data_IF_747351556652
#
_entry.id   IF_747351556652
#
_cell.length_a   1.000
_cell.length_b   1.000
_cell.length_c   1.000
_cell.angle_alpha   90.00
_cell.angle_beta   90.00
_cell.angle_gamma   90.00
#
_symmetry.space_group_name_H-M   'P 1'
#
loop_
_entity.id
_entity.type
_entity.pdbx_description
1 polymer ?
#
# COMPACT_ATOMS: atom_id res chain seq x y z
N UNK A 1 6.71 -13.32 4.99
CA UNK A 1 7.23 -14.22 5.55
C UNK A 1 8.59 -14.23 5.22
N UNK A 2 9.93 -14.54 5.85
CA UNK A 2 11.18 -15.01 5.00
C UNK A 2 11.95 -16.43 4.32
N UNK A 3 12.46 -16.11 3.74
CA UNK A 3 13.20 -17.52 3.07
C UNK A 3 14.64 -17.35 4.25
N UNK A 4 14.29 -18.44 4.75
CA UNK A 4 15.57 -19.48 5.45
C UNK A 4 16.85 -19.98 4.48
N UNK A 5 16.90 -20.11 3.66
CA UNK A 5 17.91 -21.04 3.08
C UNK A 5 19.47 -20.27 2.85
N UNK A 6 20.10 -21.27 3.29
CA UNK A 6 21.88 -21.09 3.18
C UNK A 6 22.54 -21.88 1.81
N UNK A 7 21.15 -22.10 0.54
CA UNK A 7 21.92 -23.08 -0.16
C UNK A 7 22.30 -21.47 -1.19
N UNK A 8 23.42 -21.09 -1.50
CA UNK A 8 23.95 -20.28 -2.13
C UNK A 8 23.79 -20.15 -3.04
N UNK A 9 23.78 -21.34 -4.03
CA UNK A 9 23.44 -21.92 -5.06
C UNK A 9 22.26 -21.60 -5.91
N UNK A 10 21.16 -21.85 -5.13
CA UNK A 10 19.86 -21.49 -5.72
C UNK A 10 19.65 -19.76 -5.30
N UNK A 11 20.35 -19.39 -3.92
CA UNK A 11 20.16 -17.90 -4.16
C UNK A 11 20.44 -17.19 -5.36
N UNK A 12 21.69 -17.67 -5.90
CA UNK A 12 22.61 -16.98 -6.91
C UNK A 12 21.68 -17.20 -7.70
N UNK A 13 20.64 -18.26 -8.28
CA UNK A 13 19.69 -18.62 -9.55
C UNK A 13 18.70 -17.59 -9.24
N UNK A 14 18.52 -17.58 -7.72
CA UNK A 14 16.93 -16.83 -7.60
C UNK A 14 17.15 -14.73 -8.23
N UNK A 15 18.83 -14.86 -7.41
CA UNK A 15 19.08 -13.18 -8.16
C UNK A 15 18.78 -13.16 -9.32
N UNK A 16 19.57 -13.79 -10.16
CA UNK A 16 19.69 -14.09 -11.54
C UNK A 16 18.50 -13.85 -12.46
N UNK A 17 17.33 -14.79 -11.77
CA UNK A 17 15.86 -14.59 -12.10
C UNK A 17 15.04 -13.62 -11.91
N UNK A 18 15.72 -12.70 -10.28
CA UNK A 18 14.62 -11.41 -10.17
C UNK A 18 15.70 -10.17 -10.96
N UNK A 19 16.83 -10.73 -11.83
CA UNK A 19 17.74 -9.18 -12.36
C UNK A 19 17.29 -9.49 -13.33
N UNK A 20 17.15 -10.48 -14.44
CA UNK A 20 16.24 -10.71 -15.32
C UNK A 20 14.42 -10.18 -15.38
N UNK A 21 14.22 -10.71 -14.42
CA UNK A 21 12.31 -10.02 -14.67
C UNK A 21 12.53 -8.81 -14.29
N UNK A 22 13.36 -7.96 -13.56
CA UNK A 22 13.51 -6.77 -13.23
C UNK A 22 13.74 -5.78 -14.66
N UNK A 23 14.64 -6.59 -15.47
CA UNK A 23 15.23 -5.98 -16.62
C UNK A 23 13.92 -5.98 -17.65
N UNK A 24 13.40 -7.17 -18.03
CA UNK A 24 11.80 -7.50 -18.52
C UNK A 24 10.93 -6.41 -18.18
N UNK A 25 10.97 -5.99 -16.68
CA UNK A 25 9.91 -4.91 -16.46
C UNK A 25 10.28 -3.71 -16.85
N UNK A 26 11.57 -3.32 -16.94
CA UNK A 26 12.10 -2.12 -17.30
C UNK A 26 11.91 -1.59 -18.74
N UNK A 27 12.03 -3.06 -19.49
CA UNK A 27 12.18 -2.85 -21.39
C UNK A 27 10.69 -2.77 -21.44
N UNK A 28 9.46 -3.41 -21.25
CA UNK A 28 8.37 -3.42 -20.88
C UNK A 28 7.70 -1.86 -20.82
N UNK A 29 7.80 -1.47 -19.34
CA UNK A 29 7.83 0.17 -19.32
C UNK A 29 7.97 1.24 -20.27
N UNK A 30 9.11 0.87 -20.92
CA UNK A 30 9.79 2.09 -22.31
C UNK A 30 8.99 1.39 -23.56
N UNK A 31 8.67 0.20 -23.88
CA UNK A 31 7.79 0.15 -25.04
C UNK A 31 6.77 0.44 -25.16
N UNK A 32 6.13 0.87 -23.51
CA UNK A 32 4.27 0.99 -23.45
C UNK A 32 4.91 2.46 -23.52
N UNK A 33 5.39 2.95 -23.28
CA UNK A 33 5.58 4.93 -23.30
C UNK A 33 5.97 4.57 -24.59
N UNK A 34 6.46 3.93 -25.41
CA UNK A 34 6.60 4.26 -26.82
C UNK A 34 5.27 4.05 -27.68
N UNK A 35 4.06 3.20 -26.78
CA UNK A 35 2.91 2.85 -27.41
C UNK A 35 2.91 2.17 -28.43
N UNK A 36 3.50 0.77 -27.74
CA UNK A 36 3.82 0.03 -28.60
C UNK A 36 2.73 -1.27 -27.28
N UNK A 37 2.09 -2.22 -28.49
CA UNK A 37 0.96 -2.70 -27.86
C UNK A 37 1.69 -4.03 -26.67
N UNK A 38 0.82 -4.12 -26.02
CA UNK A 38 1.63 -4.91 -24.52
C UNK A 38 0.93 -6.56 -25.44
N UNK A 39 0.08 -7.14 -26.07
CA UNK A 39 -0.01 -8.37 -26.44
C UNK A 39 2.03 -8.53 -27.30
N UNK A 40 2.30 -7.92 -28.45
CA UNK A 40 3.33 -8.14 -28.84
C UNK A 40 4.73 -7.99 -28.20
N UNK A 41 4.47 -6.79 -26.91
CA UNK A 41 5.70 -6.90 -25.85
C UNK A 41 5.79 -8.54 -25.27
N UNK A 42 4.80 -8.76 -24.95
CA UNK A 42 4.60 -10.43 -23.87
C UNK A 42 5.27 -10.99 -25.01
N UNK A 43 4.76 -11.09 -26.15
CA UNK A 43 4.76 -12.17 -27.05
C UNK A 43 6.58 -12.07 -27.46
N UNK A 44 7.55 -11.11 -27.44
CA UNK A 44 8.88 -10.88 -27.56
C UNK A 44 9.59 -10.79 -26.40
N UNK A 45 8.87 -10.60 -25.52
CA UNK A 45 9.68 -10.87 -23.75
C UNK A 45 10.33 -11.81 -23.86
N UNK A 46 9.85 -13.37 -24.10
CA UNK A 46 10.24 -14.43 -23.37
C UNK A 46 11.88 -15.27 -23.89
N UNK A 47 11.98 -14.65 -25.42
CA UNK A 47 13.32 -14.67 -26.53
C UNK A 47 14.06 -14.16 -25.50
N UNK A 48 14.15 -12.68 -25.73
CA UNK A 48 15.59 -11.89 -25.24
C UNK A 48 16.04 -12.15 -23.85
N UNK A 49 15.10 -12.39 -22.80
CA UNK A 49 15.05 -12.39 -21.21
C UNK A 49 14.99 -14.03 -20.73
N UNK A 50 14.65 -15.35 -22.01
CA UNK A 50 14.46 -16.48 -21.51
C UNK A 50 13.84 -16.46 -20.28
N UNK A 51 12.62 -15.81 -20.49
CA UNK A 51 11.65 -15.61 -19.57
C UNK A 51 10.25 -16.79 -20.07
N UNK A 52 9.79 -17.44 -19.04
CA UNK A 52 8.41 -18.61 -19.29
C UNK A 52 7.39 -16.73 -19.83
N UNK A 53 6.46 -17.15 -20.62
CA UNK A 53 4.69 -16.43 -21.24
C UNK A 53 4.28 -15.63 -20.05
N UNK A 54 4.51 -16.35 -18.92
CA UNK A 54 3.47 -15.91 -17.29
C UNK A 54 4.25 -14.92 -17.00
N UNK A 55 5.68 -14.90 -16.90
CA UNK A 55 6.33 -14.40 -16.28
C UNK A 55 6.71 -12.63 -17.32
N UNK A 56 6.67 -13.09 -18.41
CA UNK A 56 6.59 -12.18 -19.27
C UNK A 56 5.20 -11.13 -19.27
N UNK A 57 4.27 -11.82 -19.49
CA UNK A 57 2.79 -11.16 -18.64
C UNK A 57 2.81 -10.42 -17.31
N UNK A 58 3.31 -11.18 -16.16
CA UNK A 58 3.67 -10.45 -15.07
C UNK A 58 4.39 -9.22 -15.45
N UNK A 59 5.48 -9.18 -15.85
CA UNK A 59 6.69 -8.31 -16.11
C UNK A 59 5.62 -6.86 -16.89
N UNK A 60 5.06 -6.49 -17.87
CA UNK A 60 4.09 -6.00 -18.58
C UNK A 60 3.28 -5.80 -17.68
N UNK A 61 2.59 -6.35 -16.78
CA UNK A 61 1.17 -5.73 -16.30
C UNK A 61 1.74 -5.01 -14.29
N UNK A 62 2.88 -5.39 -14.28
CA UNK A 62 3.66 -4.38 -13.18
C UNK A 62 4.27 -3.23 -14.14
N UNK A 63 4.36 -3.33 -15.06
CA UNK A 63 5.09 -1.54 -16.20
C UNK A 63 3.69 -1.30 -16.52
N UNK A 64 2.70 -1.65 -16.83
CA UNK A 64 1.82 -0.89 -16.87
C UNK A 64 0.82 -0.19 -15.41
N UNK A 65 0.63 -0.82 -14.62
CA UNK A 65 0.85 -0.59 -13.10
C UNK A 65 0.86 0.90 -13.05
N UNK A 66 2.69 0.60 -13.10
CA UNK A 66 3.18 1.29 -12.71
C UNK A 66 3.14 3.00 -13.50
N UNK A 67 2.89 2.84 -14.84
CA UNK A 67 2.27 4.01 -15.99
C UNK A 67 1.15 4.65 -15.05
N UNK A 68 0.22 3.75 -14.60
CA UNK A 68 -0.93 3.88 -14.56
C UNK A 68 -1.32 4.93 -13.21
N UNK A 69 -0.38 4.43 -12.25
CA UNK A 69 -0.41 4.93 -11.01
C UNK A 69 0.26 6.42 -10.95
N UNK A 70 1.68 6.47 -12.22
CA UNK A 70 2.48 7.99 -12.27
C UNK A 70 1.16 8.79 -13.14
N UNK A 71 0.09 8.66 -13.51
CA UNK A 71 -1.04 9.43 -14.51
C UNK A 71 -1.85 9.80 -13.71
N UNK A 72 -2.34 8.86 -12.21
CA UNK A 72 -3.52 9.06 -11.20
C UNK A 72 -2.60 9.84 -10.20
N UNK A 73 -1.53 10.16 -10.36
CA UNK A 73 -0.83 10.45 -8.93
C UNK A 73 -0.57 12.36 -10.01
N UNK A 74 -0.35 12.43 -11.42
CA UNK A 74 0.07 13.33 -11.24
C UNK A 74 -0.94 15.19 -11.30
N UNK A 75 -2.44 14.40 -11.52
CA UNK A 75 -2.93 15.86 -11.04
C UNK A 75 -2.67 16.21 -9.51
N UNK A 76 -2.49 15.38 -8.25
CA UNK A 76 -2.68 15.00 -6.91
C UNK A 76 -1.29 15.98 -6.83
N UNK A 77 -0.17 15.43 -7.62
CA UNK A 77 1.22 16.30 -7.30
C UNK A 77 1.27 17.66 -7.67
N UNK A 78 0.37 18.28 -9.26
CA UNK A 78 0.47 19.27 -8.88
C UNK A 78 -0.57 20.07 -8.71
N UNK A 79 -1.19 20.14 -7.95
CA UNK A 79 -2.30 20.62 -7.15
C UNK A 79 -1.39 20.50 -5.77
N UNK A 80 -0.45 19.67 -5.60
CA UNK A 80 0.21 19.90 -4.22
C UNK A 80 1.53 20.76 -4.21
N UNK A 81 1.81 20.92 -5.41
CA UNK A 81 2.75 21.78 -5.82
C UNK A 81 2.27 23.54 -5.67
N UNK A 82 0.85 23.62 -6.70
CA UNK A 82 0.52 25.11 -6.40
C UNK A 82 0.22 25.48 -5.08
N UNK A 83 -0.52 24.47 -4.22
CA UNK A 83 -0.55 25.39 -3.05
C UNK A 83 0.57 25.21 -2.43
N UNK A 84 1.95 24.96 -2.69
CA UNK A 84 3.12 25.84 -1.92
C UNK A 84 3.53 26.35 -2.74
N UNK A 85 3.15 27.11 -3.83
CA UNK A 85 3.38 28.15 -4.76
C UNK A 85 2.72 29.20 -3.92
N UNK A 86 1.30 28.87 -3.85
CA UNK A 86 0.28 29.95 -3.02
C UNK A 86 0.89 30.45 -1.80
N UNK A 87 1.71 29.41 -0.94
CA UNK A 87 2.31 29.44 0.08
C UNK A 87 3.48 30.56 0.49
N UNK A 88 4.45 30.16 -0.63
CA UNK A 88 5.61 30.63 -0.93
C UNK A 88 5.45 32.00 -1.20
N UNK A 89 4.61 32.53 -2.03
CA UNK A 89 3.71 33.60 -2.44
C UNK A 89 3.29 34.21 -1.22
N UNK A 90 2.60 34.07 -0.28
CA UNK A 90 2.10 34.42 0.67
C UNK A 90 2.95 34.88 1.90
N UNK A 91 4.17 33.86 1.91
CA UNK A 91 4.81 34.06 3.05
C UNK A 91 6.03 35.32 2.27
N UNK A 92 6.26 35.51 1.15
CA UNK A 92 7.13 37.05 0.68
C UNK A 92 6.52 38.09 1.07
N UNK A 93 4.70 37.58 0.19
CA UNK A 93 4.06 38.98 0.56
C UNK A 93 3.87 39.42 2.36
N UNK A 94 4.28 38.77 3.24
CA UNK A 94 3.74 38.71 4.48
C UNK A 94 5.49 39.28 4.99
N UNK A 95 6.68 38.62 4.39
CA UNK A 95 7.67 39.27 4.71
C UNK A 95 7.89 40.82 4.30
N UNK A 96 7.83 41.46 3.59
CA UNK A 96 7.76 42.59 2.58
C UNK A 96 7.26 43.85 3.11
N UNK A 97 5.90 43.48 3.68
CA UNK A 97 4.99 43.84 4.51
C UNK A 97 5.75 44.05 5.67
N UNK A 98 6.03 43.89 6.49
CA UNK A 98 6.85 43.88 7.98
C UNK A 98 5.49 42.77 8.47
N UNK A 99 4.92 41.93 8.11
CA UNK A 99 3.79 41.20 9.02
C UNK A 99 4.83 39.85 9.59
N UNK A 100 5.89 40.01 9.22
CA UNK A 100 6.86 38.88 9.67
C UNK A 100 8.02 39.39 9.39
N UNK A 101 8.93 38.70 10.67
CA UNK A 101 10.51 39.12 10.30
C UNK A 101 11.34 37.38 10.69
N UNK A 102 12.25 37.84 9.70
CA UNK A 102 13.19 36.04 9.80
C UNK A 102 13.82 35.99 11.03
N UNK A 103 13.83 35.11 11.49
CA UNK A 103 14.67 34.52 13.09
C UNK A 103 15.92 34.48 12.92
N UNK A 104 16.69 33.74 11.76
CA UNK A 104 17.93 32.69 11.70
C UNK A 104 19.01 34.05 10.48
N UNK A 105 18.25 35.10 9.91
CA UNK A 105 19.03 35.18 8.81
C UNK A 105 18.34 36.75 8.70
N UNK A 106 19.04 37.57 7.69
CA UNK A 106 18.50 38.82 7.51
C UNK A 106 17.30 38.72 6.18
N UNK A 107 16.51 39.47 6.36
CA UNK A 107 15.34 40.22 5.77
C UNK A 107 15.90 39.94 3.89
N UNK A 108 16.74 40.87 3.41
CA UNK A 108 17.26 40.44 1.96
C UNK A 108 17.34 38.56 1.53
N UNK A 109 18.57 38.47 2.46
CA UNK A 109 19.05 36.50 2.35
C UNK A 109 17.72 35.81 2.68
N UNK A 110 16.68 36.03 3.41
CA UNK A 110 15.31 35.30 3.50
C UNK A 110 14.78 35.29 2.26
N UNK A 111 14.41 36.49 1.70
CA UNK A 111 13.17 36.80 0.64
C UNK A 111 14.11 35.68 -0.48
N UNK A 112 15.19 36.97 -0.98
CA UNK A 112 16.39 36.02 -1.86
C UNK A 112 16.40 34.36 -2.13
N UNK A 113 16.36 33.23 -0.53
CA UNK A 113 16.09 32.22 -0.62
C UNK A 113 14.35 31.97 -1.10
N UNK A 114 13.96 32.60 -0.70
CA UNK A 114 12.37 32.34 -0.88
C UNK A 114 11.76 32.42 -2.62
N UNK A 115 12.17 33.68 -3.38
CA UNK A 115 12.54 33.43 -4.40
C UNK A 115 12.94 32.47 -5.57
N UNK A 116 14.00 31.50 -5.06
CA UNK A 116 15.04 30.33 -5.84
C UNK A 116 13.93 29.53 -5.37
N UNK A 117 13.55 29.31 -4.14
CA UNK A 117 12.45 28.65 -3.80
C UNK A 117 10.94 28.51 -4.51
N UNK A 118 10.46 29.32 -4.89
CA UNK A 118 9.27 29.87 -5.51
C UNK A 118 9.66 29.64 -7.08
N UNK A 119 10.68 30.06 -7.57
CA UNK A 119 11.15 29.94 -9.27
C UNK A 119 11.28 28.42 -9.22
N UNK A 120 11.75 26.90 -8.24
CA UNK A 120 11.93 25.77 -8.65
C UNK A 120 10.91 25.49 -8.70
N UNK A 121 9.94 25.75 -7.92
CA UNK A 121 8.52 25.40 -7.56
C UNK A 121 7.50 26.04 -9.32
N UNK A 122 7.93 26.82 -9.77
CA UNK A 122 7.26 27.45 -10.93
C UNK A 122 7.55 26.53 -12.19
N UNK A 123 8.85 26.67 -12.15
CA UNK A 123 9.52 25.07 -12.91
C UNK A 123 9.05 23.86 -12.49
N UNK A 124 8.99 23.63 -11.89
CA UNK A 124 7.83 22.35 -11.75
C UNK A 124 6.41 22.33 -11.95
N UNK A 125 6.08 23.06 -11.77
CA UNK A 125 4.55 23.55 -11.97
C UNK A 125 4.42 23.10 -13.48
N UNK A 126 4.87 23.84 -14.17
CA UNK A 126 5.03 23.75 -15.52
C UNK A 126 5.98 22.33 -16.05
N UNK A 127 6.43 21.78 -15.68
CA UNK A 127 6.60 20.58 -16.01
C UNK A 127 5.76 19.53 -16.13
N UNK A 128 5.32 19.79 -14.69
CA UNK A 128 4.00 18.75 -14.61
C UNK A 128 2.53 18.97 -15.16
N UNK A 129 2.10 20.34 -15.66
CA UNK A 129 1.61 20.79 -16.53
C UNK A 129 1.29 20.38 -17.53
N UNK A 130 2.83 20.50 -18.39
CA UNK A 130 3.30 19.88 -19.62
C UNK A 130 2.86 18.45 -20.11
N UNK A 131 3.37 18.17 -18.46
CA UNK A 131 3.34 16.40 -19.07
C UNK A 131 1.64 15.91 -18.86
N UNK A 132 0.83 16.73 -18.11
CA UNK A 132 -1.01 16.73 -18.58
C UNK A 132 -1.46 17.12 -19.41
N UNK A 133 -0.91 17.83 -20.16
CA UNK A 133 -1.45 18.63 -21.11
C UNK A 133 -1.29 17.08 -22.14
N UNK A 134 0.11 17.30 -22.78
CA UNK A 134 0.33 16.16 -23.31
C UNK A 134 -0.32 14.53 -23.12
N UNK A 135 -0.36 14.23 -22.17
CA UNK A 135 -1.06 12.96 -21.71
C UNK A 135 0.30 12.10 -21.07
N UNK A 136 1.27 12.12 -21.14
CA UNK A 136 2.36 11.98 -21.08
C UNK A 136 2.91 11.83 -19.45
N UNK A 137 3.78 11.29 -18.98
CA UNK A 137 4.15 10.91 -17.36
C UNK A 137 5.67 11.89 -16.62
N UNK A 138 6.11 11.83 -15.97
CA UNK A 138 7.47 12.14 -15.89
C UNK A 138 8.56 11.30 -15.82
N UNK A 139 9.48 11.66 -16.04
CA UNK A 139 10.73 10.59 -15.99
C UNK A 139 10.14 9.41 -15.00
N UNK A 140 10.66 8.32 -15.24
CA UNK A 140 10.74 7.11 -13.92
C UNK A 140 11.75 6.85 -13.72
N UNK A 141 12.42 7.28 -12.36
CA UNK A 141 13.74 6.40 -12.01
C UNK A 141 13.68 5.11 -11.21
N UNK A 142 14.02 4.34 -11.94
CA UNK A 142 14.18 3.09 -11.26
C UNK A 142 15.33 3.08 -10.43
N UNK A 143 14.75 2.72 -9.09
CA UNK A 143 15.60 2.36 -7.87
C UNK A 143 15.52 3.52 -7.31
N UNK A 144 15.16 4.61 -7.66
CA UNK A 144 14.67 6.25 -6.56
C UNK A 144 15.54 7.07 -7.10
N UNK A 145 14.68 8.02 -6.94
CA UNK A 145 15.31 9.20 -7.22
C UNK A 145 16.56 9.71 -6.38
N UNK A 146 16.39 9.46 -5.09
CA UNK A 146 17.69 9.61 -4.34
C UNK A 146 18.97 8.64 -4.31
N UNK A 147 18.86 7.44 -4.59
CA UNK A 147 19.70 6.53 -4.80
C UNK A 147 20.85 6.92 -6.24
N UNK A 148 19.60 7.07 -7.29
CA UNK A 148 20.15 7.80 -8.51
C UNK A 148 21.14 9.22 -7.94
N UNK A 149 20.81 9.79 -7.44
CA UNK A 149 21.63 10.93 -7.04
C UNK A 149 23.29 10.86 -6.19
N UNK A 150 22.71 9.71 -5.23
CA UNK A 150 23.89 9.06 -4.56
C UNK A 150 25.05 8.26 -5.57
N UNK A 151 24.49 7.95 -6.60
CA UNK A 151 25.16 6.86 -7.63
C UNK A 151 26.05 7.95 -8.40
N UNK A 152 25.26 9.25 -8.69
CA UNK A 152 26.29 10.25 -9.61
C UNK A 152 27.31 11.02 -8.56
N UNK A 153 27.65 11.04 -7.21
CA UNK A 153 28.04 11.54 -6.39
C UNK A 153 28.59 10.43 -6.04
N UNK A 154 28.88 9.29 -6.35
CA UNK A 154 30.24 8.00 -6.01
C UNK A 154 30.18 7.68 -4.66
N UNK A 155 28.79 7.64 -4.18
CA UNK A 155 28.44 7.16 -2.82
C UNK A 155 28.08 5.55 -2.43
N UNK A 156 27.58 5.36 -4.22
CA UNK A 156 26.51 3.83 -4.72
C UNK A 156 27.42 3.40 -5.63
N UNK A 157 28.01 2.05 -5.83
CA UNK A 157 28.51 1.32 -6.71
C UNK A 157 27.34 1.23 -8.23
N UNK A 158 27.58 0.83 -9.24
CA UNK A 158 27.29 0.76 -10.30
C UNK A 158 26.48 -0.49 -10.27
N UNK A 159 26.93 -1.74 -9.01
CA UNK A 159 26.57 -2.67 -8.51
C UNK A 159 25.43 -2.47 -7.91
N UNK A 160 25.67 -1.90 -6.72
CA UNK A 160 24.23 -1.57 -5.75
C UNK A 160 22.86 -0.70 -6.30
N UNK A 161 23.64 0.10 -7.20
CA UNK A 161 22.88 0.86 -8.20
C UNK A 161 21.67 -0.01 -9.17
N UNK A 162 22.17 -1.40 -10.10
CA UNK A 162 21.26 -2.23 -10.68
C UNK A 162 20.67 -3.63 -9.46
N UNK A 163 21.15 -3.41 -8.49
CA UNK A 163 20.16 -4.36 -6.91
C UNK A 163 19.07 -3.34 -6.79
N UNK A 164 19.21 -2.81 -6.65
CA UNK A 164 18.45 -1.44 -6.15
C UNK A 164 16.83 -1.55 -7.19
N UNK A 165 17.26 -1.95 -8.36
CA UNK A 165 16.24 -2.21 -9.82
C UNK A 165 15.60 -3.39 -9.78
N UNK A 166 16.37 -4.30 -9.17
CA UNK A 166 16.50 -5.86 -9.78
C UNK A 166 16.26 -6.69 -8.54
N UNK A 167 15.71 -6.21 -7.35
CA UNK A 167 15.37 -7.06 -5.95
C UNK A 167 13.95 -7.14 -6.11
N UNK A 168 13.62 -7.26 -7.00
CA UNK A 168 11.81 -8.21 -6.85
C UNK A 168 11.65 -9.27 -7.97
N UNK A 169 10.75 -9.87 -7.63
CA UNK A 169 9.94 -10.65 -8.50
C UNK A 169 8.50 -10.94 -7.99
N UNK A 170 7.59 -11.07 -9.35
CA UNK A 170 5.94 -10.99 -9.16
C UNK A 170 5.58 -12.31 -9.73
N UNK A 171 4.81 -12.75 -9.21
CA UNK A 171 3.88 -13.29 -10.00
C UNK A 171 2.54 -13.70 -9.50
N UNK A 172 1.28 -13.34 -10.03
CA UNK A 172 -0.13 -13.32 -10.11
C UNK A 172 -0.71 -14.79 -9.98
N UNK A 173 -1.22 -14.35 -9.01
CA UNK A 173 -2.44 -15.78 -8.84
C UNK A 173 -3.18 -16.45 -9.63
N UNK A 174 -3.57 -17.87 -9.90
CA UNK A 174 -4.24 -18.29 -11.00
C UNK A 174 -5.10 -19.55 -10.31
N UNK A 175 -6.59 -19.31 -10.32
CA UNK A 175 -7.38 -20.68 -9.59
C UNK A 175 -6.93 -22.03 -10.07
N UNK A 176 -6.98 -22.05 -11.74
CA UNK A 176 -6.67 -22.95 -12.33
C UNK A 176 -5.46 -23.72 -12.05
N UNK A 177 -4.39 -23.26 -11.53
CA UNK A 177 -2.85 -23.29 -10.98
C UNK A 177 -2.58 -23.73 -10.29
N UNK A 178 -3.46 -24.16 -9.19
CA UNK A 178 -3.15 -24.29 -7.80
C UNK A 178 -3.02 -22.83 -6.93
N UNK A 179 -3.33 -21.63 -6.74
CA UNK A 179 -3.80 -20.77 -6.17
C UNK A 179 -2.58 -19.71 -7.13
N UNK A 180 -1.57 -20.60 -7.35
CA UNK A 180 -0.44 -19.14 -8.51
C UNK A 180 0.89 -20.79 -9.11
N UNK A 181 1.15 -20.50 -10.12
CA UNK A 181 1.59 -21.76 -11.46
C UNK A 181 3.48 -21.34 -10.77
N UNK A 182 3.60 -19.68 -10.84
CA UNK A 182 5.01 -19.41 -11.09
C UNK A 182 6.10 -19.55 -9.73
N UNK A 183 5.15 -19.00 -8.58
CA UNK A 183 5.61 -18.96 -7.56
C UNK A 183 4.80 -19.06 -6.35
N UNK A 184 5.00 -21.31 -6.16
CA UNK A 184 3.98 -22.00 -5.26
C UNK A 184 4.81 -21.74 -3.68
N UNK A 185 3.48 -21.88 -2.78
CA UNK A 185 3.86 -22.27 -1.32
C UNK A 185 3.67 -23.89 -1.11
N UNK A 186 4.13 -23.85 -0.02
CA UNK A 186 3.80 -25.54 -0.24
C UNK A 186 3.89 -26.06 1.41
N UNK A 187 3.39 -26.85 2.52
CA UNK A 187 3.44 -27.27 3.60
C UNK A 187 3.81 -28.48 3.48
N UNK A 188 4.59 -28.86 4.80
CA UNK A 188 5.11 -29.93 4.21
C UNK A 188 4.31 -30.64 6.02
N UNK A 189 3.27 -31.22 5.65
CA UNK A 189 2.95 -32.38 7.20
C UNK A 189 4.18 -32.82 7.83
N UNK A 190 4.96 -33.43 7.09
CA UNK A 190 5.96 -35.02 7.87
C UNK A 190 6.95 -33.53 8.96
N UNK A 191 7.47 -32.48 7.93
CA UNK A 191 8.38 -31.44 8.36
C UNK A 191 7.63 -30.11 9.23
N UNK A 192 6.42 -30.08 9.31
CA UNK A 192 5.98 -28.99 9.68
C UNK A 192 6.42 -27.55 8.90
N UNK A 193 6.65 -27.78 7.66
CA UNK A 193 7.47 -26.22 7.73
C UNK A 193 7.12 -26.08 5.77
N UNK A 194 6.67 -25.10 5.74
CA UNK A 194 6.56 -24.46 4.68
C UNK A 194 7.49 -23.81 4.04
N UNK A 195 7.55 -24.36 2.25
CA UNK A 195 8.65 -24.39 1.63
C UNK A 195 7.47 -23.15 0.31
N UNK A 196 8.28 -22.38 -0.25
CA UNK A 196 8.46 -21.64 -1.21
C UNK A 196 9.11 -22.43 -2.98
N UNK A 197 8.39 -23.12 -3.88
CA UNK A 197 8.67 -22.88 -5.08
C UNK A 197 8.78 -22.28 -6.05
N UNK A 198 9.95 -21.88 -6.96
CA UNK A 198 9.89 -20.67 -7.86
C UNK A 198 10.42 -21.31 -9.19
N UNK A 199 9.27 -20.98 -10.10
CA UNK A 199 9.95 -21.48 -11.49
C UNK A 199 11.35 -21.13 -11.58
N UNK A 200 11.67 -21.57 -12.03
CA UNK A 200 13.14 -20.78 -12.80
C UNK A 200 13.39 -21.14 -14.55
N UNK A 201 12.56 -20.70 -15.35
CA UNK A 201 12.96 -20.73 -17.05
C UNK A 201 14.53 -20.36 -17.47
N UNK A 202 15.14 -20.00 -16.31
CA UNK A 202 16.90 -19.43 -16.74
C UNK A 202 17.69 -21.04 -16.72
N UNK A 203 16.71 -21.77 -15.55
CA UNK A 203 17.62 -23.33 -15.35
C UNK A 203 16.75 -24.17 -16.76
N UNK A 204 15.83 -23.59 -17.64
CA UNK A 204 15.19 -24.90 -18.35
C UNK A 204 16.40 -25.23 -19.65
N UNK A 205 16.62 -26.73 -19.39
CA UNK A 205 17.76 -27.53 -20.88
C UNK A 205 15.81 -27.57 -21.88
N UNK A 206 17.09 -27.92 -23.00
CA UNK A 206 16.17 -28.10 -24.28
C UNK A 206 15.31 -29.61 -24.13
N UNK A 207 13.68 -29.39 -24.50
CA UNK A 207 12.65 -30.72 -24.01
C UNK A 207 12.33 -30.49 -22.53
N UNK A 208 13.24 -30.41 -21.81
CA UNK A 208 12.91 -30.29 -20.38
C UNK A 208 12.03 -29.69 -19.79
N UNK A 209 11.05 -29.89 -18.39
CA UNK A 209 10.56 -28.62 -18.00
C UNK A 209 11.64 -27.72 -17.35
N UNK A 210 10.85 -26.54 -17.09
CA UNK A 210 12.15 -25.93 -16.29
C UNK A 210 11.90 -26.01 -14.51
N UNK A 211 13.41 -26.26 -14.37
CA UNK A 211 13.37 -26.72 -12.82
C UNK A 211 12.40 -25.66 -12.07
N UNK A 212 12.09 -26.33 -10.71
CA UNK A 212 11.92 -24.88 -9.68
C UNK A 212 13.04 -24.57 -8.75
N UNK A 213 13.27 -23.33 -8.23
CA UNK A 213 14.02 -23.27 -7.05
C UNK A 213 13.35 -23.61 -5.84
N UNK A 214 13.36 -23.88 -4.55
CA UNK A 214 12.87 -24.58 -3.59
C UNK A 214 13.35 -24.25 -1.94
N UNK A 215 12.89 -23.25 -1.83
CA UNK A 215 13.59 -22.56 0.08
C UNK A 215 12.53 -22.96 0.83
N UNK A 216 12.88 -23.09 2.30
CA UNK A 216 12.21 -23.09 3.47
C UNK A 216 11.76 -21.74 3.89
N UNK A 217 10.93 -21.55 4.16
CA UNK A 217 10.32 -20.23 4.74
C UNK A 217 9.30 -20.26 6.10
N UNK A 218 10.35 -18.89 6.59
CA UNK A 218 9.39 -18.72 7.95
C UNK A 218 8.06 -17.96 8.14
N UNK A 219 7.53 -18.99 8.43
CA UNK A 219 5.92 -18.18 8.50
C UNK A 219 5.70 -17.86 10.14
N UNK A 220 4.98 -16.27 9.99
CA UNK A 220 4.85 -16.21 11.35
C UNK A 220 3.80 -16.99 11.86
N UNK A 221 3.45 -17.40 13.32
CA UNK A 221 2.86 -18.07 14.43
C UNK A 221 1.47 -17.50 13.53
N UNK A 222 1.10 -16.79 14.16
CA UNK A 222 -0.55 -15.89 14.02
C UNK A 222 -1.44 -16.02 12.58
N UNK A 223 -0.10 -16.57 11.44
CA UNK A 223 -0.52 -16.59 10.04
C UNK A 223 -0.58 -18.13 9.48
N UNK A 224 0.00 -18.97 10.95
CA UNK A 224 0.22 -20.29 10.02
C UNK A 224 -1.13 -20.52 9.38
N UNK A 225 -1.91 -21.11 10.06
CA UNK A 225 -3.45 -22.26 9.54
C UNK A 225 -3.76 -21.43 8.09
N UNK A 226 -4.22 -19.96 8.64
CA UNK A 226 -4.42 -19.32 7.59
C UNK A 226 -3.58 -19.39 5.79
N UNK A 227 -2.58 -19.54 6.12
CA UNK A 227 -1.58 -19.93 5.11
C UNK A 227 -1.64 -21.87 4.64
N UNK A 228 -1.60 -22.16 5.65
CA UNK A 228 -1.73 -23.85 5.43
C UNK A 228 -3.01 -23.85 4.45
N UNK A 229 -3.91 -23.23 5.02
CA UNK A 229 -5.42 -23.52 4.20
C UNK A 229 -5.64 -22.83 3.06
N UNK A 230 -4.77 -21.78 3.00
CA UNK A 230 -4.73 -21.07 1.29
C UNK A 230 -3.80 -21.90 0.50
N UNK A 231 -3.30 -22.85 1.09
CA UNK A 231 -2.14 -23.13 -0.06
C UNK A 231 -2.38 -25.09 -0.09
N UNK A 232 -3.09 -25.44 0.55
CA UNK A 232 -3.79 -26.44 0.58
C UNK A 232 -5.18 -26.49 -0.27
N UNK A 233 -5.50 -25.37 0.13
CA UNK A 233 -7.09 -25.53 -0.44
C UNK A 233 -7.89 -26.54 0.05
N UNK A 234 -9.61 -26.42 -0.53
CA UNK A 234 -10.51 -26.96 -0.20
C UNK A 234 -11.19 -27.59 -0.74
N UNK A 235 -11.19 -29.62 -0.16
CA UNK A 235 -12.05 -30.46 -1.08
C UNK A 235 -13.17 -30.52 -1.51
N UNK A 236 -13.55 -30.08 -2.71
CA UNK A 236 -15.23 -30.51 -3.35
C UNK A 236 -15.70 -31.22 -4.19
N UNK A 237 -15.02 -31.99 -3.72
CA UNK A 237 -15.55 -33.29 -4.03
C UNK A 237 -14.41 -34.24 -4.49
N UNK A 238 -15.15 -35.95 -5.25
CA UNK A 238 -13.97 -36.61 -6.11
C UNK A 238 -14.25 -36.55 -7.51
N UNK A 239 -12.86 -36.45 -8.41
CA UNK A 239 -13.07 -36.92 -9.47
C UNK A 239 -13.66 -38.40 -9.64
N UNK A 240 -14.41 -38.79 -10.85
CA UNK A 240 -14.72 -40.34 -11.94
C UNK A 240 -13.66 -41.05 -11.46
N UNK A 241 -12.22 -40.81 -11.20
CA UNK A 241 -11.25 -41.81 -10.71
C UNK A 241 -11.11 -42.14 -9.16
N UNK A 242 -11.91 -41.66 -8.17
CA UNK A 242 -11.76 -41.61 -7.23
C UNK A 242 -10.74 -40.40 -6.39
N UNK A 243 -10.21 -39.73 -7.00
CA UNK A 243 -9.27 -38.29 -6.16
C UNK A 243 -10.07 -37.26 -6.52
N UNK A 244 -9.95 -36.76 -5.13
CA UNK A 244 -10.28 -35.34 -4.25
C UNK A 244 -9.75 -34.23 -5.74
N UNK A 245 -11.44 -33.53 -5.63
CA UNK A 245 -11.56 -32.55 -6.72
C UNK A 245 -11.09 -30.94 -5.62
N UNK A 246 -9.66 -30.64 -5.32
CA UNK A 246 -9.36 -29.56 -4.64
C UNK A 246 -9.31 -28.11 -5.38
N UNK A 247 -10.02 -27.29 -4.79
CA UNK A 247 -10.46 -26.09 -5.19
C UNK A 247 -9.14 -25.10 -4.55
N UNK A 248 -8.76 -24.36 -5.23
CA UNK A 248 -7.71 -23.57 -4.68
C UNK A 248 -8.25 -21.82 -4.99
N UNK A 249 -7.71 -20.86 -3.97
CA UNK A 249 -7.95 -19.54 -3.86
C UNK A 249 -6.49 -18.85 -4.76
N UNK A 250 -6.88 -18.17 -5.55
CA UNK A 250 -5.64 -17.19 -6.40
C UNK A 250 -4.78 -16.77 -5.70
N UNK A 251 -3.66 -16.63 -5.42
CA UNK A 251 -3.11 -15.78 -4.36
C UNK A 251 -1.84 -15.47 -5.20
N UNK A 252 -1.31 -14.25 -5.38
CA UNK A 252 -0.35 -13.18 -5.89
C UNK A 252 0.95 -13.47 -4.64
N UNK A 253 2.30 -13.61 -5.20
CA UNK A 253 3.19 -13.61 -4.43
C UNK A 253 4.60 -12.74 -4.73
N UNK A 254 5.03 -11.87 -3.98
CA UNK A 254 6.19 -10.95 -4.62
C UNK A 254 6.82 -10.97 -3.44
N UNK A 255 8.38 -11.90 -4.21
CA UNK A 255 9.53 -11.66 -2.81
C UNK A 255 10.25 -10.46 -3.61
N UNK A 256 10.88 -10.03 -2.37
CA UNK A 256 11.39 -8.68 -1.91
C UNK A 256 12.67 -9.06 -1.78
N UNK A 257 14.14 -8.77 -1.90
CA UNK A 257 15.20 -8.90 -1.60
C UNK A 257 15.65 -7.14 -0.88
N UNK A 258 16.17 -7.43 0.02
CA UNK A 258 16.78 -6.53 1.34
C UNK A 258 18.00 -6.83 1.63
N UNK A 259 18.77 -6.30 1.89
CA UNK A 259 20.02 -6.46 2.75
C UNK A 259 20.53 -7.62 2.63
N UNK A 260 20.41 -8.35 1.49
CA UNK A 260 20.52 -9.95 1.26
C UNK A 260 19.45 -10.78 1.63
N UNK A 261 18.54 -10.35 2.21
CA UNK A 261 17.51 -11.13 3.18
C UNK A 261 16.50 -11.00 1.65
N UNK A 262 15.40 -12.56 1.67
CA UNK A 262 14.67 -12.34 0.90
C UNK A 262 13.10 -12.28 1.48
N UNK A 263 12.20 -11.93 1.87
CA UNK A 263 11.02 -11.27 1.66
C UNK A 263 9.66 -11.52 0.61
N UNK A 264 8.68 -12.72 1.27
CA UNK A 264 8.04 -13.20 0.29
C UNK A 264 6.70 -12.71 1.09
N UNK A 265 6.26 -11.75 0.08
CA UNK A 265 4.75 -11.06 0.71
C UNK A 265 3.53 -11.90 -0.55
N UNK A 266 2.49 -12.55 0.02
CA UNK A 266 1.59 -12.64 -0.19
C UNK A 266 0.40 -11.70 -0.17
N UNK A 267 -0.56 -12.00 -1.24
CA UNK A 267 -1.79 -10.93 -1.60
C UNK A 267 -2.82 -12.04 -2.31
N UNK A 268 -4.08 -11.91 -1.12
CA UNK A 268 -5.33 -12.68 -1.47
C UNK A 268 -5.91 -12.21 -1.16
N UNK A 269 -6.87 -12.58 -1.82
CA UNK A 269 -8.22 -11.72 -1.06
C UNK A 269 -8.92 -12.08 -0.14
N UNK A 270 -9.32 -11.72 1.13
CA UNK A 270 -10.04 -12.19 2.60
C UNK A 270 -11.67 -12.52 1.96
N UNK A 271 -11.73 -13.27 2.87
CA UNK A 271 -13.36 -13.59 3.03
C UNK A 271 -13.68 -12.98 4.44
N UNK A 272 -14.73 -11.70 4.13
CA UNK A 272 -14.91 -11.20 5.06
C UNK A 272 -16.57 -11.53 5.63
N UNK A 273 -16.89 -11.30 7.39
CA UNK A 273 -18.52 -11.68 7.42
C UNK A 273 -19.41 -10.27 7.03
N UNK A 274 -18.63 -8.98 7.65
CA UNK A 274 -18.99 -7.90 7.31
C UNK A 274 -18.88 -7.02 5.65
N UNK A 275 -19.54 -6.14 5.55
CA UNK A 275 -19.73 -5.35 4.68
C UNK A 275 -19.75 -4.28 4.84
N UNK A 276 -18.88 -3.26 3.66
CA UNK A 276 -19.69 -1.79 3.70
C UNK A 276 -20.70 -1.82 3.19
N UNK A 277 -21.55 -0.59 4.06
CA UNK A 277 -23.34 -0.26 3.01
C UNK A 277 -22.99 1.00 1.92
N UNK A 278 -24.06 0.64 1.18
CA UNK A 278 -23.73 1.60 0.04
C UNK A 278 -24.30 3.45 0.76
N UNK A 279 -23.77 4.24 -0.21
CA UNK A 279 -24.52 5.86 0.86
C UNK A 279 -26.31 5.70 1.20
N UNK A 280 -26.96 5.02 -0.29
CA UNK A 280 -28.49 4.82 -0.18
C UNK A 280 -29.08 4.01 0.93
N UNK A 281 -28.15 2.71 1.00
CA UNK A 281 -28.40 1.32 2.09
C UNK A 281 -28.68 2.19 3.16
N UNK A 282 -30.27 2.06 3.72
CA UNK A 282 -30.52 2.05 5.38
C UNK A 282 -30.05 0.93 6.13
N UNK A 283 -29.11 1.95 7.60
CA UNK A 283 -28.83 0.72 8.55
C UNK A 283 -29.76 0.39 9.23
N UNK A 284 -30.19 -1.40 9.29
CA UNK A 284 -31.21 -1.84 9.88
C UNK A 284 -30.72 -2.64 11.33
N UNK A 285 -29.52 -1.48 11.84
CA UNK A 285 -29.07 -1.99 13.22
C UNK A 285 -30.03 -1.32 14.08
N UNK A 286 -29.99 -2.09 15.42
CA UNK A 286 -31.01 -1.66 16.72
C UNK A 286 -29.62 -0.99 17.32
N UNK A 287 -29.02 -1.25 17.36
CA UNK A 287 -27.42 0.21 18.10
C UNK A 287 -26.62 0.36 17.17
N UNK A 288 -26.30 1.41 16.86
CA UNK A 288 -25.35 2.22 15.72
C UNK A 288 -24.46 3.16 16.79
N UNK A 289 -22.90 2.61 16.34
CA UNK A 289 -21.69 3.47 16.62
C UNK A 289 -21.39 4.35 15.90
N UNK A 290 -21.47 5.94 16.04
CA UNK A 290 -20.72 6.80 15.23
C UNK A 290 -18.94 6.85 15.50
N UNK A 291 -18.23 6.91 15.03
CA UNK A 291 -16.74 6.75 15.24
C UNK A 291 -16.04 8.22 14.46
N UNK A 292 -15.81 8.80 15.62
CA UNK A 292 -14.94 10.52 15.18
C UNK A 292 -13.31 10.30 15.55
N UNK A 293 -12.85 9.92 14.17
CA UNK A 293 -11.35 9.59 14.84
C UNK A 293 -10.69 11.36 14.95
N UNK A 294 -9.42 11.55 15.40
CA UNK A 294 -9.00 12.43 15.92
C UNK A 294 -7.45 11.78 16.30
N UNK A 295 -6.03 13.17 16.22
CA UNK A 295 -4.74 12.46 16.27
C UNK A 295 -4.61 11.70 17.32
N UNK A 296 -4.97 12.03 18.35
CA UNK A 296 -4.77 11.39 19.91
C UNK A 296 -6.01 10.18 20.58
N UNK A 297 -7.02 10.24 20.06
CA UNK A 297 -8.04 9.78 20.29
C UNK A 297 -9.14 9.36 19.40
N UNK A 298 -9.76 8.03 19.57
CA UNK A 298 -11.22 7.49 18.64
C UNK A 298 -12.09 8.13 19.62
N UNK A 299 -13.07 9.06 19.55
CA UNK A 299 -14.11 8.95 20.12
C UNK A 299 -15.47 8.21 19.41
N UNK A 300 -16.11 7.20 19.99
CA UNK A 300 -17.32 6.54 20.06
C UNK A 300 -18.55 6.55 20.60
N UNK A 301 -19.70 7.57 19.97
CA UNK A 301 -20.90 6.85 20.45
C UNK A 301 -21.67 6.36 19.95
N UNK A 302 -22.59 5.65 20.72
CA UNK A 302 -23.81 4.55 20.49
C UNK A 302 -24.69 5.45 20.53
N UNK A 303 -25.97 5.27 19.50
CA UNK A 303 -27.50 5.29 19.26
C UNK A 303 -28.29 4.61 19.27
N UNK A 304 -28.89 4.61 19.34
CA UNK A 304 -30.36 3.30 18.81
C UNK A 304 -30.72 3.67 17.21
N UNK A 305 -31.71 2.70 16.99
CA UNK A 305 -32.16 2.98 15.77
C UNK A 305 -32.80 4.50 15.16
N UNK A 306 -33.65 4.93 16.10
CA UNK A 306 -34.30 6.11 16.11
C UNK A 306 -33.44 7.17 16.15
N UNK A 307 -31.82 7.26 16.41
CA UNK A 307 -31.08 8.32 17.13
C UNK A 307 -31.13 9.16 18.13
N UNK A 308 -31.48 8.10 19.76
CA UNK A 308 -31.15 8.64 20.67
C UNK A 308 -29.86 7.76 21.17
N UNK A 309 -29.28 8.81 21.68
CA UNK A 309 -28.44 8.47 22.69
C UNK A 309 -28.52 7.78 23.18
N UNK A 310 -27.40 6.51 23.04
CA UNK A 310 -27.26 5.55 24.66
C UNK A 310 -26.32 5.73 25.39
N UNK A 311 -24.94 5.89 24.65
CA UNK A 311 -23.65 5.81 25.59
C UNK A 311 -22.63 6.37 24.46
N UNK A 312 -21.49 6.95 25.03
CA UNK A 312 -20.01 7.28 24.44
C UNK A 312 -19.13 6.76 25.19
N UNK A 313 -17.61 6.20 24.47
CA UNK A 313 -16.68 6.03 25.29
C UNK A 313 -15.43 7.10 24.63
N UNK A 314 -14.43 7.72 25.13
CA UNK A 314 -13.25 7.99 23.83
C UNK A 314 -12.04 6.92 24.25
N UNK A 315 -11.63 6.32 23.26
CA UNK A 315 -10.51 5.47 23.28
C UNK A 315 -9.30 6.57 23.21
N UNK A 316 -8.07 6.82 23.93
CA UNK A 316 -6.70 7.59 23.99
C UNK A 316 -5.63 7.09 23.18
N UNK A 317 -5.08 7.55 22.57
CA UNK A 317 -3.87 7.19 21.85
C UNK A 317 -2.79 8.39 21.87
N UNK A 318 -2.62 8.96 23.38
CA UNK A 318 -1.29 9.64 23.14
C UNK A 318 -0.22 9.34 22.72
N UNK A 319 0.30 8.37 22.28
CA UNK A 319 1.20 8.29 22.09
C UNK A 319 1.76 8.31 20.76
N UNK A 320 0.64 8.26 19.73
CA UNK A 320 0.68 8.49 18.33
C UNK A 320 1.91 9.40 18.08
N UNK A 321 1.80 10.40 18.62
CA UNK A 321 2.61 11.57 18.64
C UNK A 321 4.13 11.29 17.89
N UNK A 322 5.24 10.69 19.76
CA UNK A 322 6.42 10.01 19.36
C UNK A 322 6.76 9.31 19.57
N UNK A 323 5.89 8.47 19.14
CA UNK A 323 6.44 6.78 19.03
C UNK A 323 7.15 6.40 17.36
N UNK A 324 7.95 5.62 17.14
CA UNK A 324 8.49 5.34 15.88
C UNK A 324 7.26 4.29 15.27
N UNK A 325 7.15 4.82 13.69
CA UNK A 325 6.81 3.82 12.76
C UNK A 325 5.75 2.33 13.13
N UNK A 326 6.28 1.50 13.62
CA UNK A 326 6.61 0.06 14.17
C UNK A 326 5.56 0.41 14.86
N UNK A 327 6.25 0.45 16.42
CA UNK A 327 5.37 1.04 17.55
C UNK A 327 3.72 1.48 17.47
N UNK A 328 3.96 2.87 16.37
CA UNK A 328 2.48 3.43 16.21
C UNK A 328 1.43 2.50 15.78
N UNK A 329 1.95 1.58 14.41
CA UNK A 329 1.07 0.74 14.15
C UNK A 329 0.35 -0.02 15.13
N UNK A 330 1.26 -0.65 16.32
CA UNK A 330 1.04 -1.87 17.15
C UNK A 330 -0.28 -0.96 17.67
N UNK A 331 0.23 0.08 18.29
CA UNK A 331 -0.93 1.09 18.88
C UNK A 331 -2.03 1.15 18.42
N UNK A 332 -2.28 1.87 17.50
CA UNK A 332 -3.18 1.78 16.40
C UNK A 332 -3.93 0.16 16.00
N UNK A 333 -3.28 -0.77 16.01
CA UNK A 333 -4.22 -2.11 15.85
C UNK A 333 -4.94 -2.43 17.49
N UNK A 334 -4.12 -2.28 18.23
CA UNK A 334 -4.43 -2.11 19.72
C UNK A 334 -5.44 -1.53 20.09
N UNK A 335 -5.49 -0.23 19.67
CA UNK A 335 -6.44 0.80 20.26
C UNK A 335 -7.91 0.05 19.63
N UNK A 336 -7.59 0.39 18.32
CA UNK A 336 -8.72 -0.65 17.22
C UNK A 336 -9.38 -1.57 17.52
N UNK A 337 -8.90 -2.79 18.02
CA UNK A 337 -9.27 -4.38 18.71
C UNK A 337 -9.77 -3.49 19.85
N UNK A 338 -9.76 -2.73 21.19
CA UNK A 338 -10.39 -2.27 22.18
C UNK A 338 -11.15 -1.48 21.89
N UNK A 339 -12.00 -0.66 20.84
CA UNK A 339 -13.33 -0.14 20.38
C UNK A 339 -13.85 -1.60 20.02
N UNK A 340 -13.02 -2.19 19.16
CA UNK A 340 -14.25 -3.44 18.67
C UNK A 340 -14.96 -4.12 19.25
N UNK A 341 -13.89 -4.57 20.58
CA UNK A 341 -14.16 -5.24 21.76
C UNK A 341 -15.61 -4.61 22.81
N UNK A 342 -15.20 -3.64 22.80
CA UNK A 342 -16.52 -2.60 23.47
C UNK A 342 -17.66 -2.37 22.33
N UNK A 343 -17.88 -2.50 21.56
CA UNK A 343 -18.90 -2.57 20.20
C UNK A 343 -19.49 -3.66 20.43
N UNK A 344 -18.47 -5.21 20.55
CA UNK A 344 -18.97 -6.42 20.51
C UNK A 344 -20.00 -6.34 22.18
N UNK A 345 -19.76 -5.72 22.77
CA UNK A 345 -20.08 -5.92 24.47
C UNK A 345 -21.26 -5.19 24.43
N UNK A 346 -21.56 -3.76 23.69
CA UNK A 346 -22.54 -3.59 23.50
C UNK A 346 -23.91 -3.42 22.67
N UNK A 347 -23.45 -4.92 21.69
CA UNK A 347 -24.08 -5.36 20.73
C UNK A 347 -24.32 -4.53 19.77
N UNK A 348 -23.30 -3.69 19.28
CA UNK A 348 -23.53 -2.36 18.39
C UNK A 348 -23.80 -3.83 16.67
N UNK A 349 -24.60 -3.54 16.07
CA UNK A 349 -24.77 -3.86 14.71
C UNK A 349 -24.03 -3.31 13.11
N UNK A 350 -23.80 -1.78 13.51
CA UNK A 350 -23.21 -1.20 12.73
C UNK A 350 -22.56 0.18 12.95
N UNK A 351 -21.42 0.61 12.53
CA UNK A 351 -20.55 1.51 12.53
C UNK A 351 -20.38 2.35 11.55
N UNK A 352 -20.79 3.69 11.78
CA UNK A 352 -20.69 4.77 10.66
C UNK A 352 -19.62 5.60 11.25
N UNK A 353 -18.23 5.92 9.83
CA UNK A 353 -17.22 6.34 9.91
C UNK A 353 -17.60 7.57 9.02
N UNK A 354 -17.00 8.73 8.87
CA UNK A 354 -16.68 9.89 7.91
C UNK A 354 -15.57 9.28 7.20
N UNK A 355 -16.08 9.85 5.71
CA UNK A 355 -15.11 9.41 4.30
C UNK A 355 -13.96 10.69 4.61
N UNK A 356 -13.04 10.75 5.29
CA UNK A 356 -12.16 11.43 4.83
C UNK A 356 -11.20 10.94 4.31
N UNK A 357 -11.41 12.20 3.14
CA UNK A 357 -10.87 12.72 2.24
C UNK A 357 -9.59 13.42 2.40
N UNK A 358 -8.83 13.16 3.24
CA UNK A 358 -6.89 13.92 3.92
C UNK A 358 -6.84 14.49 2.07
N UNK A 359 -6.83 15.80 2.14
CA UNK A 359 -6.12 16.75 1.56
C UNK A 359 -4.95 17.03 3.09
N UNK A 360 -3.57 17.33 2.21
CA UNK A 360 -2.86 17.71 3.50
C UNK A 360 -2.89 19.15 3.16
N UNK A 361 -3.43 19.11 4.23
CA UNK A 361 -3.67 21.03 3.92
C UNK A 361 -2.05 21.07 4.69
N UNK A 362 -0.97 21.73 4.44
CA UNK A 362 0.52 22.14 4.83
C UNK A 362 0.64 23.44 5.52
N UNK A 363 -0.19 23.13 6.75
CA UNK A 363 -0.03 24.14 7.39
C UNK A 363 1.19 24.55 8.30
N UNK A 364 0.92 25.88 8.57
CA UNK A 364 2.50 26.56 8.85
C UNK A 364 2.85 26.08 9.82
N UNK A 365 2.24 25.21 11.31
CA UNK A 365 2.93 24.64 12.14
C UNK A 365 3.90 23.44 12.18
N UNK A 366 5.07 23.63 12.46
CA UNK A 366 5.67 22.64 12.60
C UNK A 366 5.46 21.52 13.20
N UNK A 367 5.26 22.02 14.25
CA UNK A 367 4.23 20.73 15.44
C UNK A 367 3.28 20.06 14.56
N UNK A 368 2.02 20.45 13.62
CA UNK A 368 0.91 19.83 13.59
C UNK A 368 1.37 19.25 11.92
N UNK A 369 2.54 19.66 11.05
CA UNK A 369 3.21 18.77 9.77
C UNK A 369 4.18 17.54 10.48
N UNK A 370 5.07 17.95 11.70
CA UNK A 370 5.51 16.66 11.80
C UNK A 370 4.27 15.29 12.20
N UNK A 371 3.38 16.07 12.73
CA UNK A 371 2.11 15.17 13.78
C UNK A 371 0.95 14.11 12.31
N UNK A 372 0.83 15.69 11.18
CA UNK A 372 0.04 14.98 10.03
C UNK A 372 1.29 13.94 8.94
N UNK A 373 2.21 14.14 8.92
CA UNK A 373 3.41 13.54 8.22
C UNK A 373 3.51 12.26 8.75
N UNK A 374 3.20 11.70 10.03
CA UNK A 374 3.39 10.62 11.11
C UNK A 374 2.05 9.78 10.93
N UNK A 375 1.02 10.97 11.34
CA UNK A 375 -0.41 10.24 11.43
C UNK A 375 -0.54 10.34 10.37
N UNK A 376 -0.93 9.19 9.31
CA UNK A 376 -1.80 8.38 8.27
C UNK A 376 -3.12 8.46 9.04
N UNK A 377 -3.90 9.24 9.13
CA UNK A 377 -5.40 9.16 9.27
C UNK A 377 -5.98 8.32 8.45
N UNK A 378 -5.55 7.89 7.03
CA UNK A 378 -6.11 6.92 6.54
C UNK A 378 -5.97 5.91 6.77
N UNK A 379 -4.90 5.70 7.12
CA UNK A 379 -4.63 4.08 7.31
C UNK A 379 -4.68 3.93 8.67
N UNK A 380 -5.54 4.84 9.94
CA UNK A 380 -6.36 4.40 10.73
C UNK A 380 -7.70 4.06 10.73
N UNK A 381 -8.19 5.13 9.68
CA UNK A 381 -9.57 4.74 9.57
C UNK A 381 -9.75 3.19 8.65
N UNK A 382 -8.89 2.52 7.74
CA UNK A 382 -8.70 1.55 6.56
C UNK A 382 -8.64 0.18 7.82
N UNK A 383 -7.66 0.58 8.88
CA UNK A 383 -7.91 -0.36 9.99
C UNK A 383 -8.92 -0.49 10.74
N UNK A 384 -9.60 0.31 10.89
CA UNK A 384 -11.39 0.28 11.60
C UNK A 384 -11.96 -0.57 10.90
N UNK A 385 -12.21 -0.12 9.70
CA UNK A 385 -12.58 -0.03 8.66
C UNK A 385 -12.29 -2.08 8.45
N UNK A 386 -11.43 -2.76 8.11
CA UNK A 386 -10.95 -3.51 7.92
C UNK A 386 -10.78 -4.49 9.27
N UNK A 387 -10.81 -4.21 10.19
CA UNK A 387 -11.37 -4.99 11.57
C UNK A 387 -12.75 -5.36 11.63
N UNK A 388 -13.58 -4.03 11.39
CA UNK A 388 -14.67 -4.05 11.43
C UNK A 388 -15.43 -4.99 10.63
N UNK A 389 -15.12 -4.90 9.37
CA UNK A 389 -15.83 -6.32 8.54
C UNK A 389 -15.50 -7.68 8.69
N UNK A 390 -14.05 -7.85 9.05
CA UNK A 390 -13.74 -9.22 9.64
C UNK A 390 -14.35 -9.89 11.07
N UNK A 391 -15.16 -8.70 12.23
CA UNK A 391 -15.88 -9.05 13.24
C UNK A 391 -17.01 -9.33 12.74
N UNK A 392 -17.46 -8.83 11.17
CA UNK A 392 -18.98 -9.42 10.63
C UNK A 392 -19.92 -7.40 11.01
N UNK A 393 -19.20 -6.40 11.29
CA UNK A 393 -19.77 -5.58 11.01
C UNK A 393 -20.08 -4.83 10.14
N UNK A 394 -21.14 -4.00 9.83
CA UNK A 394 -21.74 -3.25 8.84
C UNK A 394 -21.51 -2.37 8.74
N UNK A 395 -20.52 -1.58 7.95
CA UNK A 395 -20.16 0.07 8.15
C UNK A 395 -20.73 0.66 6.84
N UNK A 396 -20.82 1.75 7.54
CA UNK A 396 -21.07 2.85 6.71
C UNK A 396 -20.45 4.30 6.70
N UNK A 397 -20.04 4.69 5.19
CA UNK A 397 -19.01 5.88 5.06
C UNK A 397 -19.76 7.30 4.96
N UNK A 398 -19.72 7.91 5.97
CA UNK A 398 -20.53 9.20 5.66
C UNK A 398 -19.93 10.94 5.26
N UNK A 399 -20.34 11.66 4.48
CA UNK A 399 -19.39 12.60 4.61
C UNK A 399 -19.44 13.74 5.71
N UNK A 400 -18.53 13.80 6.24
CA UNK A 400 -18.30 15.10 7.01
C UNK A 400 -18.73 16.54 7.33
N UNK A 401 -19.34 16.39 5.74
CA UNK A 401 -19.77 18.02 5.82
C UNK A 401 -21.09 18.07 7.11
N UNK A 402 -21.10 18.73 7.93
CA UNK A 402 -22.06 19.30 9.21
C UNK A 402 -22.12 18.65 10.03
N UNK A 403 -21.70 17.31 10.39
CA UNK A 403 -21.66 16.25 10.61
C UNK A 403 -21.20 16.79 12.74
N UNK A 404 -20.50 17.77 12.69
CA UNK A 404 -20.28 18.47 14.12
C UNK A 404 -21.06 19.39 14.93
N UNK A 405 -21.76 20.08 13.44
CA UNK A 405 -23.16 21.12 13.93
C UNK A 405 -24.12 20.21 14.34
N UNK A 406 -24.40 19.84 13.50
CA UNK A 406 -25.87 18.65 13.64
C UNK A 406 -25.77 18.04 15.17
N UNK A 407 -24.82 17.45 15.22
CA UNK A 407 -24.69 16.84 16.69
C UNK A 407 -23.86 17.64 17.88
N UNK A 408 -23.53 18.73 17.74
CA UNK A 408 -24.10 20.06 18.89
C UNK A 408 -25.47 20.21 18.92
N UNK A 409 -26.17 20.66 18.01
CA UNK A 409 -27.72 21.02 18.00
C UNK A 409 -28.50 19.94 18.66
N UNK A 410 -28.27 18.82 18.19
CA UNK A 410 -29.49 17.91 18.93
C UNK A 410 -28.76 17.40 19.90
N UNK A 411 -27.38 17.15 20.39
CA UNK A 411 -27.18 16.54 21.71
C UNK A 411 -26.83 17.36 22.91
N UNK A 412 -26.73 18.44 22.61
CA UNK A 412 -26.60 19.89 23.55
C UNK A 412 -27.49 19.56 24.41
N UNK A 413 -27.46 19.03 26.11
CA UNK A 413 -27.49 18.76 27.11
C UNK A 413 -28.24 20.26 27.31
N UNK A 414 -30.13 20.58 27.36
CA UNK A 414 -30.38 21.46 28.22
C UNK A 414 -30.28 21.91 29.22
N UNK A 415 -29.75 22.60 30.15
CA UNK A 415 -29.59 22.60 31.30
C UNK A 415 -30.54 22.68 31.99
#
# INVERSE_FOLDING_TARGET
MKIGSHDASQLRSLDELMRVFGSAKRYAFNRLLEERNAKDIIQHLPRPFRLNKRFAKDAVLLAQSLISSQRELLPIRLEDVQAKIEKTEKKIDEYQHGRKTPKKVDLPTCLAGLQRQLEKLKSKENELKHHLDQGTIPRVIFGGKQNFYKRLKGNITNEEWKELRSNQLYARGDKSKKGNLNIRLTYDDKTYQCYVAIANPLGQQEGKHAPRLRFPVSVPEKYEEEIIDLVTGDPVGVNTKGKPIIEYQPYTVEIKRKNGEYYVHLIYEEEVYGRELAYDEPIQAERIAGIDINIDRIAVSVVSKQGNFIKSKVFYCHELEYVRANKRNNIVGETVRDVYDWLLQENVGAVVIENIQLRQRHDTDKRFNRFTHNFKKKKLTDTIIRRGMRLGFRIKKVNPAYTSVIGRFKYVIRP
#
